data_IF_697533679770
#
_entry.id   IF_697533679770
#
_cell.length_a   1.000
_cell.length_b   1.000
_cell.length_c   1.000
_cell.angle_alpha   90.00
_cell.angle_beta   90.00
_cell.angle_gamma   90.00
#
_symmetry.space_group_name_H-M   'P 1'
#
loop_
_entity.id
_entity.type
_entity.pdbx_description
1 polymer ?
#
# COMPACT_ATOMS: atom_id res chain seq x y z
N UNK A 1 16.62 7.48 11.09
CA UNK A 1 15.74 7.74 9.97
C UNK A 1 15.60 6.73 9.08
N UNK A 2 14.11 6.59 7.98
CA UNK A 2 13.81 5.90 7.00
C UNK A 2 14.89 6.47 5.50
N UNK A 3 15.36 5.84 4.99
CA UNK A 3 16.17 5.93 4.06
C UNK A 3 15.38 6.33 2.63
N UNK A 4 16.18 7.05 2.11
CA UNK A 4 15.31 8.38 0.88
C UNK A 4 14.86 7.07 0.03
N UNK A 5 15.20 5.45 -0.37
CA UNK A 5 14.80 4.58 -1.18
C UNK A 5 13.40 4.09 -0.47
N UNK A 6 13.44 3.58 0.73
CA UNK A 6 12.45 3.44 1.52
C UNK A 6 11.20 4.42 1.53
N UNK A 7 11.70 5.49 1.80
CA UNK A 7 10.29 6.84 1.35
C UNK A 7 9.78 7.08 0.20
N UNK A 8 10.51 6.63 -1.01
CA UNK A 8 10.31 6.73 -2.09
C UNK A 8 9.23 5.18 -2.87
N UNK A 9 9.54 3.90 -2.13
CA UNK A 9 8.81 3.36 -2.13
C UNK A 9 7.16 3.09 -1.34
N UNK A 10 7.24 3.54 0.07
CA UNK A 10 6.27 3.96 0.59
C UNK A 10 5.18 5.07 0.01
N UNK A 11 5.92 6.22 -0.50
CA UNK A 11 5.43 6.87 -1.00
C UNK A 11 4.49 5.95 -2.65
N UNK A 12 5.28 5.96 -3.24
CA UNK A 12 4.65 4.70 -4.07
C UNK A 12 3.76 3.83 -4.05
N UNK A 13 3.56 3.39 -2.70
CA UNK A 13 2.45 2.64 -1.95
C UNK A 13 1.45 3.79 -2.18
N UNK A 14 1.73 4.42 -1.55
CA UNK A 14 0.45 5.66 -1.09
C UNK A 14 -0.45 6.15 -2.08
N UNK A 15 0.45 6.35 -3.34
CA UNK A 15 -0.39 6.76 -4.95
C UNK A 15 -0.73 5.40 -5.37
N UNK A 16 -0.40 4.58 -5.39
CA UNK A 16 -1.33 3.41 -5.37
C UNK A 16 -2.52 3.37 -4.53
N UNK A 17 -2.52 3.11 -3.60
CA UNK A 17 -3.65 3.66 -3.01
C UNK A 17 -4.79 4.24 -3.35
N UNK A 18 -4.15 5.23 -3.65
CA UNK A 18 -5.13 6.42 -3.74
C UNK A 18 -5.49 6.32 -4.90
N UNK A 19 -4.92 6.25 -5.99
CA UNK A 19 -5.50 5.71 -7.53
C UNK A 19 -6.45 4.81 -7.39
N UNK A 20 -6.31 3.39 -6.88
CA UNK A 20 -7.50 2.21 -6.52
C UNK A 20 -8.63 2.68 -5.90
N UNK A 21 -8.42 3.83 -4.72
CA UNK A 21 -9.29 4.17 -3.91
C UNK A 21 -10.32 5.06 -4.85
N UNK A 22 -9.63 5.84 -5.92
CA UNK A 22 -10.69 6.57 -6.93
C UNK A 22 -11.39 5.42 -7.72
N UNK A 23 -10.77 4.30 -8.07
CA UNK A 23 -11.52 3.88 -9.38
C UNK A 23 -12.33 2.87 -8.20
N UNK A 24 -11.95 2.44 -6.91
CA UNK A 24 -13.05 1.07 -6.59
C UNK A 24 -13.87 1.11 -4.77
N UNK A 25 -13.09 2.60 -5.25
CA UNK A 25 -14.07 3.27 -3.90
C UNK A 25 -12.96 2.69 -2.47
N UNK A 26 -13.54 2.84 -1.46
CA UNK A 26 -12.69 2.87 0.15
C UNK A 26 -11.92 1.54 0.28
N UNK A 27 -12.27 0.70 0.22
CA UNK A 27 -12.03 -0.92 0.26
C UNK A 27 -11.41 -1.25 -0.96
N UNK A 28 -10.40 -1.52 -0.85
CA UNK A 28 -8.74 -1.53 -1.65
C UNK A 28 -8.34 -2.78 -1.20
N UNK A 29 -8.27 -4.04 -2.57
CA UNK A 29 -7.72 -5.48 -1.85
C UNK A 29 -6.69 -5.54 -2.28
N UNK A 30 -5.61 -5.80 -1.34
CA UNK A 30 -4.41 -5.84 -1.08
C UNK A 30 -4.02 -6.92 -1.99
N UNK A 31 -4.38 -7.42 -2.91
CA UNK A 31 -4.09 -8.38 -3.93
C UNK A 31 -3.84 -7.23 -5.55
N UNK A 32 -4.24 -6.05 -5.36
CA UNK A 32 -4.36 -5.47 -6.73
C UNK A 32 -3.31 -4.44 -6.57
N UNK A 33 -3.42 -3.81 -5.11
CA UNK A 33 -2.13 -2.89 -4.60
C UNK A 33 -1.04 -3.93 -4.96
N UNK A 34 -0.43 -4.58 -4.52
CA UNK A 34 0.75 -5.89 -5.04
C UNK A 34 0.97 -5.90 -6.19
N UNK A 35 -0.26 -6.23 -7.30
CA UNK A 35 0.06 -6.25 -8.57
C UNK A 35 0.70 -5.23 -9.43
N UNK A 36 0.31 -3.81 -8.82
CA UNK A 36 0.42 -2.82 -9.57
C UNK A 36 1.87 -2.40 -8.74
N UNK A 37 2.85 -2.83 -7.56
CA UNK A 37 3.49 -2.22 -7.02
C UNK A 37 4.52 -3.29 -7.36
N UNK A 38 4.38 -4.19 -7.68
CA UNK A 38 5.50 -5.25 -8.80
C UNK A 38 5.59 -5.05 -9.78
N UNK A 39 4.44 -4.60 -10.63
CA UNK A 39 4.49 -3.83 -11.81
C UNK A 39 5.57 -3.11 -12.24
N UNK A 40 5.81 -1.96 -10.90
CA UNK A 40 6.20 -0.77 -11.04
C UNK A 40 7.92 -1.35 -10.35
N UNK A 41 8.56 -2.59 -10.20
CA UNK A 41 9.29 -2.64 -9.56
C UNK A 41 9.72 -3.00 -8.39
N UNK A 42 8.43 -3.36 -7.41
CA UNK A 42 8.96 -3.58 -5.77
C UNK A 42 8.80 -5.32 -6.04
N UNK A 43 9.30 -5.51 -5.02
CA UNK A 43 8.88 -6.75 -4.36
C UNK A 43 7.63 -7.38 -3.45
N UNK A 44 7.41 -8.33 -3.43
CA UNK A 44 6.38 -9.01 -2.54
C UNK A 44 6.58 -8.60 -1.47
N UNK A 45 7.63 -9.06 -1.22
CA UNK A 45 8.22 -8.80 0.74
C UNK A 45 8.27 -8.05 0.77
N UNK A 46 8.52 -6.66 -0.22
CA UNK A 46 8.38 -4.77 0.24
C UNK A 46 7.03 -4.48 0.48
N UNK A 47 6.47 -4.45 -0.67
CA UNK A 47 5.44 -4.66 -0.62
C UNK A 47 4.10 -4.62 1.28
N UNK A 48 4.82 -6.00 1.06
CA UNK A 48 3.55 -6.79 2.39
C UNK A 48 4.56 -5.86 4.08
N UNK A 49 5.93 -5.66 3.43
CA UNK A 49 6.54 -5.07 4.74
C UNK A 49 5.78 -3.48 5.15
N UNK A 50 5.64 -2.56 3.55
CA UNK A 50 5.22 -1.43 3.76
C UNK A 50 3.73 -1.52 4.07
N UNK A 51 3.03 -2.13 3.75
CA UNK A 51 1.25 -2.20 4.18
C UNK A 51 1.43 -2.52 5.68
N UNK A 52 2.56 -3.23 6.68
CA UNK A 52 2.49 -3.83 7.79
C UNK A 52 2.95 -2.29 8.45
N UNK A 53 3.47 -1.45 7.92
CA UNK A 53 4.10 0.15 8.52
C UNK A 53 3.21 0.95 8.27
N UNK A 54 2.27 1.29 7.30
CA UNK A 54 1.46 1.93 7.04
C UNK A 54 0.57 1.70 8.23
N UNK A 55 0.13 0.39 8.42
CA UNK A 55 -1.14 -0.13 9.28
C UNK A 55 -0.32 0.29 10.55
N UNK A 56 0.57 0.10 11.08
CA UNK A 56 1.24 0.26 12.26
C UNK A 56 1.41 2.51 12.81
N UNK A 57 1.03 2.72 11.77
CA UNK A 57 1.50 4.25 11.43
C UNK A 57 -0.01 5.15 11.82
N UNK A 58 -1.17 4.13 11.08
CA UNK A 58 -1.96 4.27 11.16
C UNK A 58 -2.59 5.40 10.13
N UNK A 59 -1.99 5.32 8.76
CA UNK A 59 -2.03 5.41 7.43
C UNK A 59 -3.56 4.59 6.75
N UNK A 60 -3.34 3.55 7.02
CA UNK A 60 -4.32 2.29 6.38
C UNK A 60 -5.05 1.50 7.59
N UNK A 61 -5.80 1.00 7.72
CA UNK A 61 -6.41 -0.21 8.26
C UNK A 61 -7.14 -1.10 7.10
N UNK A 62 -7.37 -2.22 8.08
CA UNK A 62 -7.84 -3.73 7.25
C UNK A 62 -8.98 -4.20 7.87
N UNK A 63 -10.16 -3.29 6.89
CA UNK A 63 -11.52 -4.09 7.18
C UNK A 63 -12.01 -5.24 7.65
N UNK A 64 -11.30 -5.86 6.98
CA UNK A 64 -11.12 -7.22 6.51
C UNK A 64 -10.18 -7.63 5.81
N UNK A 65 -10.05 -9.22 6.65
CA UNK A 65 -8.87 -9.88 5.70
C UNK A 65 -8.82 -9.69 4.23
N UNK A 66 -7.77 -9.14 3.50
CA UNK A 66 -7.16 -9.02 2.22
C UNK A 66 -7.43 -7.44 1.73
N UNK A 67 -8.33 -6.62 2.15
CA UNK A 67 -8.69 -5.74 1.87
C UNK A 67 -8.32 -4.44 2.85
N UNK A 68 -7.70 -3.12 2.21
CA UNK A 68 -7.41 -2.29 2.95
C UNK A 68 -8.43 -1.11 3.23
N UNK A 69 -8.06 -0.06 3.69
CA UNK A 69 -8.75 1.23 3.61
C UNK A 69 -8.29 2.34 4.38
N UNK A 70 -7.79 3.72 3.49
CA UNK A 70 -7.54 4.85 4.13
C UNK A 70 -8.14 5.61 5.00
N UNK A 71 -7.41 5.75 6.12
CA UNK A 71 -7.83 6.64 7.35
C UNK A 71 -7.87 7.96 6.88
#
# INVERSE_FOLDING_TARGET
GIPASQREKMFLIKQILDDLEKELGKTIPVEDVARIAVERGLSKAEVDEIIERLKRTGDVYEPRYGFLSRV
#
